data_IF_952302640079
#
_entry.id   IF_952302640079
#
_cell.length_a   1.000
_cell.length_b   1.000
_cell.length_c   1.000
_cell.angle_alpha   90.00
_cell.angle_beta   90.00
_cell.angle_gamma   90.00
#
_symmetry.space_group_name_H-M   'P 1'
#
loop_
_entity.id
_entity.type
_entity.pdbx_description
1 polymer ?
#
# COMPACT_ATOMS: atom_id res chain seq x y z
N UNK A 1 4.12 0.03 -6.46
CA UNK A 1 4.28 -0.67 -7.98
C UNK A 1 3.14 -1.03 -8.69
N UNK A 2 2.40 -1.97 -8.02
CA UNK A 2 1.70 -2.31 -9.08
C UNK A 2 0.63 -1.28 -9.85
N UNK A 3 -0.17 0.35 -8.88
CA UNK A 3 -0.43 1.02 -9.62
C UNK A 3 0.16 1.75 -10.95
N UNK A 4 1.14 1.59 -10.99
CA UNK A 4 2.63 2.23 -11.83
C UNK A 4 2.92 1.12 -12.89
N UNK A 5 3.01 0.26 -12.61
CA UNK A 5 3.41 -1.55 -13.51
C UNK A 5 2.22 -1.04 -14.64
N UNK A 6 0.64 -0.87 -13.96
CA UNK A 6 -1.10 -0.91 -14.98
C UNK A 6 -0.60 0.13 -15.74
N UNK A 7 -0.34 1.56 -15.08
CA UNK A 7 -0.61 2.67 -16.11
C UNK A 7 0.48 3.04 -17.27
N UNK A 8 1.59 2.10 -16.94
CA UNK A 8 2.56 2.24 -17.96
C UNK A 8 2.37 1.09 -19.00
N UNK A 9 1.58 0.49 -18.20
CA UNK A 9 0.67 -0.55 -19.93
C UNK A 9 -0.35 -0.54 -20.30
N UNK A 10 -0.72 1.07 -20.27
CA UNK A 10 -2.06 1.90 -20.98
C UNK A 10 -3.35 1.79 -20.32
N UNK A 11 -3.33 1.09 -18.90
CA UNK A 11 -4.59 1.19 -18.14
C UNK A 11 -4.86 2.94 -17.90
N UNK A 12 -6.17 3.05 -17.20
CA UNK A 12 -6.74 4.06 -17.20
C UNK A 12 -5.87 4.74 -15.51
N UNK A 13 -5.70 5.14 -14.90
CA UNK A 13 -5.52 5.69 -14.09
C UNK A 13 -6.32 5.41 -12.81
N UNK A 14 -7.55 6.02 -13.04
CA UNK A 14 -8.65 5.67 -12.50
C UNK A 14 -9.04 4.08 -12.06
N UNK A 15 -9.02 3.56 -13.48
CA UNK A 15 -9.21 2.33 -13.15
C UNK A 15 -7.86 1.64 -12.40
N UNK A 16 -6.75 1.91 -12.66
CA UNK A 16 -5.64 1.52 -11.47
C UNK A 16 -5.84 1.55 -10.39
N UNK A 17 -6.21 2.84 -9.67
CA UNK A 17 -6.63 3.12 -8.21
C UNK A 17 -7.48 2.00 -7.85
N UNK A 18 -8.54 2.32 -8.84
CA UNK A 18 -9.70 1.34 -7.62
C UNK A 18 -9.31 -0.40 -7.80
N UNK A 19 -8.48 -0.89 -8.85
CA UNK A 19 -8.00 -2.22 -8.51
C UNK A 19 -7.39 -2.54 -7.40
N UNK A 20 -6.15 -1.27 -7.12
CA UNK A 20 -5.06 -1.66 -6.48
C UNK A 20 -5.03 -1.24 -5.04
N UNK A 21 -6.23 0.00 -5.23
CA UNK A 21 -5.76 0.32 -3.93
C UNK A 21 -6.99 -0.05 -3.13
N UNK A 22 -8.22 1.00 -3.38
CA UNK A 22 -10.04 0.89 -3.34
C UNK A 22 -10.48 -0.51 -2.99
N UNK A 23 -10.14 -1.35 -3.80
CA UNK A 23 -10.47 -3.39 -3.46
C UNK A 23 -10.15 -3.80 -2.17
N UNK A 24 -8.92 -3.19 -2.17
CA UNK A 24 -8.17 -3.55 -0.73
C UNK A 24 -8.75 -3.49 0.30
N UNK A 25 -10.21 -2.79 0.91
CA UNK A 25 -11.21 -2.47 1.65
C UNK A 25 -12.02 -3.68 1.37
N UNK A 26 -12.46 -4.44 0.48
CA UNK A 26 -13.22 -5.35 0.32
C UNK A 26 -11.87 -6.94 0.56
N UNK A 27 -11.51 -6.97 -0.03
CA UNK A 27 -10.56 -8.10 0.67
C UNK A 27 -10.44 -7.74 1.68
N UNK A 28 -9.76 -7.00 2.56
CA UNK A 28 -9.65 -7.36 4.04
C UNK A 28 -10.63 -7.86 4.88
N UNK A 29 -11.95 -6.57 4.29
CA UNK A 29 -13.00 -7.44 5.02
C UNK A 29 -13.61 -8.74 5.13
N UNK A 30 -13.28 -9.16 3.99
CA UNK A 30 -13.82 -10.28 4.02
C UNK A 30 -12.61 -11.61 4.39
N UNK A 31 -11.24 -11.19 4.36
CA UNK A 31 -10.11 -11.90 5.89
C UNK A 31 -11.35 -11.71 7.25
N UNK A 32 -10.94 -10.63 7.54
CA UNK A 32 -11.28 -10.31 8.68
C UNK A 32 -12.96 -10.97 9.19
N UNK A 33 -13.97 -10.68 8.52
CA UNK A 33 -14.83 -11.85 8.65
C UNK A 33 -14.96 -13.28 8.64
N UNK A 34 -14.37 -13.95 7.63
CA UNK A 34 -14.08 -15.25 7.38
C UNK A 34 -12.86 -16.00 7.31
N UNK A 35 -11.61 -15.32 7.61
CA UNK A 35 -10.27 -15.82 7.10
C UNK A 35 -10.30 -15.90 5.62
N UNK A 36 -8.41 -16.27 4.99
CA UNK A 36 -7.95 -16.18 4.12
C UNK A 36 -9.07 -17.23 2.93
N UNK A 37 -9.85 -18.05 3.39
CA UNK A 37 -10.88 -19.23 2.82
C UNK A 37 -11.78 -18.25 2.56
N UNK A 38 -12.20 -18.03 3.22
CA UNK A 38 -14.32 -17.46 3.08
C UNK A 38 -13.48 -16.23 1.98
N UNK A 39 -12.31 -15.88 2.34
CA UNK A 39 -11.96 -14.72 1.08
C UNK A 39 -11.92 -14.98 -0.39
N UNK A 40 -11.02 -15.95 -0.34
CA UNK A 40 -10.87 -16.82 -1.68
C UNK A 40 -12.45 -17.59 -2.23
N UNK A 41 -13.04 -17.87 -1.85
CA UNK A 41 -14.61 -18.18 -2.03
C UNK A 41 -15.51 -17.16 -2.54
N UNK A 42 -15.37 -15.70 -1.85
CA UNK A 42 -15.80 -14.86 -2.60
C UNK A 42 -15.57 -14.16 -3.06
N UNK A 43 -14.56 -14.32 -4.04
CA UNK A 43 -13.66 -13.79 -4.91
C UNK A 43 -14.31 -14.50 -6.49
N UNK A 44 -14.54 -13.88 -7.30
CA UNK A 44 -13.86 -15.05 -8.70
C UNK A 44 -13.07 -16.14 -9.24
N UNK A 45 -13.21 -17.40 -9.56
CA UNK A 45 -12.44 -18.29 -9.68
C UNK A 45 -10.81 -18.10 -10.11
N UNK A 46 -11.04 -16.67 -11.25
CA UNK A 46 -9.96 -16.37 -11.68
C UNK A 46 -9.08 -15.97 -11.13
N UNK A 47 -9.86 -15.10 -9.86
CA UNK A 47 -8.99 -13.91 -9.08
C UNK A 47 -8.15 -15.02 -7.89
N UNK A 48 -8.56 -15.81 -7.84
CA UNK A 48 -8.57 -17.05 -6.84
C UNK A 48 -7.54 -17.82 -7.27
N UNK A 49 -7.65 -18.40 -8.80
CA UNK A 49 -6.74 -19.03 -9.73
C UNK A 49 -5.14 -18.11 -9.73
N UNK A 50 -5.69 -17.10 -9.86
CA UNK A 50 -4.49 -15.96 -10.07
C UNK A 50 -3.56 -15.71 -8.58
N UNK A 51 -4.17 -15.84 -7.31
CA UNK A 51 -3.24 -15.77 -6.44
C UNK A 51 -2.73 -17.01 -6.09
N UNK A 52 -2.82 -18.12 -6.35
CA UNK A 52 -2.42 -19.38 -6.76
C UNK A 52 -1.18 -19.48 -7.24
N UNK A 53 -1.32 -19.20 -8.34
CA UNK A 53 -0.02 -19.41 -9.64
C UNK A 53 0.78 -18.06 -9.58
N UNK A 54 0.16 -16.77 -9.50
CA UNK A 54 0.75 -15.66 -9.52
C UNK A 54 1.48 -14.93 -8.53
N UNK A 55 1.05 -15.32 -7.20
CA UNK A 55 1.11 -15.03 -5.23
C UNK A 55 3.16 -15.65 -5.67
N UNK A 56 3.19 -16.67 -5.70
CA UNK A 56 4.21 -17.67 -5.55
C UNK A 56 5.28 -16.75 -6.24
N UNK A 57 4.93 -15.97 -7.61
CA UNK A 57 6.08 -15.31 -8.39
C UNK A 57 7.10 -13.90 -7.70
N UNK A 58 5.73 -13.63 -6.65
CA UNK A 58 5.69 -12.41 -6.40
C UNK A 58 6.30 -12.65 -5.02
N UNK A 59 5.87 -13.29 -4.58
CA UNK A 59 6.35 -13.46 -2.75
C UNK A 59 6.73 -14.75 -2.45
N UNK A 60 8.33 -14.96 -2.69
CA UNK A 60 8.70 -16.01 -3.29
C UNK A 60 10.30 -16.33 -1.51
N UNK A 61 10.85 -17.20 -2.41
CA UNK A 61 12.24 -17.00 -1.09
C UNK A 61 13.14 -15.76 -1.17
N UNK A 62 12.98 -15.03 -1.99
CA UNK A 62 13.68 -13.58 -1.98
C UNK A 62 12.85 -12.67 -0.58
N UNK A 63 11.95 -12.90 -1.28
CA UNK A 63 10.81 -12.11 -0.21
C UNK A 63 10.92 -12.48 1.08
N UNK A 64 11.24 -13.38 1.34
CA UNK A 64 11.04 -14.42 2.40
C UNK A 64 12.42 -13.75 3.26
N UNK A 65 13.73 -13.58 2.66
CA UNK A 65 14.82 -13.76 2.97
C UNK A 65 14.74 -11.90 2.83
N UNK A 66 14.50 -11.18 2.83
CA UNK A 66 14.18 -9.80 2.40
C UNK A 66 13.34 -9.61 3.86
N UNK A 67 12.80 -9.42 4.26
CA UNK A 67 11.89 -10.00 5.42
C UNK A 67 12.60 -10.20 6.71
N UNK A 68 13.17 -11.34 6.36
CA UNK A 68 14.12 -11.61 8.09
C UNK A 68 15.34 -10.79 7.90
N UNK A 69 15.97 -9.99 7.01
CA UNK A 69 17.17 -9.19 6.98
C UNK A 69 16.45 -8.05 7.20
N UNK A 70 15.04 -7.59 7.22
CA UNK A 70 14.31 -6.47 8.05
C UNK A 70 14.11 -6.84 9.24
N UNK A 71 13.37 -7.77 10.22
CA UNK A 71 13.80 -8.42 11.23
C UNK A 71 14.82 -8.19 11.89
N UNK A 72 15.98 -8.70 11.36
CA UNK A 72 17.06 -9.21 11.77
C UNK A 72 17.28 -7.55 12.35
N UNK A 73 17.42 -6.17 11.43
CA UNK A 73 17.86 -5.11 11.55
C UNK A 73 17.21 -4.32 13.04
N UNK A 74 15.73 -5.16 12.82
CA UNK A 74 15.24 -4.45 13.93
C UNK A 74 15.53 -4.57 15.33
N UNK A 75 15.77 -6.03 15.01
CA UNK A 75 16.49 -7.07 16.41
C UNK A 75 17.64 -6.63 16.76
N UNK A 76 18.94 -5.99 16.23
CA UNK A 76 20.34 -5.60 16.30
C UNK A 76 20.19 -4.41 16.85
N UNK A 77 18.70 -3.20 16.04
CA UNK A 77 18.85 -1.77 16.53
C UNK A 77 19.66 -1.07 15.32
N UNK A 78 19.39 -1.23 14.17
CA UNK A 78 20.26 -1.00 12.87
C UNK A 78 19.26 0.20 12.48
N UNK A 79 17.65 -0.94 12.88
CA UNK A 79 16.67 0.17 11.87
C UNK A 79 16.35 1.13 13.03
N UNK A 80 16.57 1.49 14.27
CA UNK A 80 16.48 2.62 15.24
C UNK A 80 17.60 3.32 15.20
N UNK A 81 18.85 2.95 14.77
CA UNK A 81 19.43 3.71 14.87
C UNK A 81 19.88 4.21 13.77
N UNK A 82 19.25 4.29 12.52
CA UNK A 82 19.08 4.96 11.52
C UNK A 82 18.11 6.16 11.08
N UNK A 83 16.86 5.52 12.20
CA UNK A 83 15.70 6.49 12.20
C UNK A 83 16.70 7.62 13.70
N UNK A 84 16.75 7.57 14.70
CA UNK A 84 17.33 8.29 15.25
C UNK A 84 18.72 9.29 14.81
N UNK A 85 19.21 8.83 13.71
CA UNK A 85 20.27 9.66 13.06
C UNK A 85 19.63 10.60 12.47
N UNK A 86 18.29 10.08 11.54
CA UNK A 86 17.37 11.37 10.63
C UNK A 86 16.91 11.86 11.66
N UNK A 87 16.29 11.56 12.61
CA UNK A 87 15.73 12.43 13.19
C UNK A 87 16.33 13.56 14.04
N UNK A 88 17.63 13.18 14.23
CA UNK A 88 18.63 14.09 14.91
C UNK A 88 19.59 15.31 13.57
N UNK A 89 19.16 14.64 12.56
CA UNK A 89 19.29 15.74 10.98
C UNK A 89 18.46 16.62 10.69
N UNK A 90 17.36 16.38 11.74
CA UNK A 90 16.27 17.13 11.48
C UNK A 90 15.35 16.61 10.38
N UNK A 91 15.09 15.09 10.36
CA UNK A 91 14.45 14.65 9.95
C UNK A 91 14.54 15.18 8.11
N UNK A 92 15.23 15.41 7.82
CA UNK A 92 15.49 15.52 6.20
C UNK A 92 15.47 14.16 5.30
N UNK A 93 16.03 12.83 5.97
CA UNK A 93 15.39 11.68 4.84
C UNK A 93 14.17 11.09 5.12
N UNK A 94 13.12 11.50 5.99
CA UNK A 94 11.96 10.98 6.25
C UNK A 94 11.10 12.11 5.90
N UNK A 95 11.38 13.51 5.30
CA UNK A 95 10.93 14.55 5.08
C UNK A 95 10.92 14.44 3.23
N UNK A 96 11.77 13.63 2.53
CA UNK A 96 12.29 13.53 1.61
C UNK A 96 11.14 12.45 0.55
N UNK A 97 10.70 11.32 1.73
CA UNK A 97 9.95 10.33 1.75
C UNK A 97 8.29 11.07 1.51
N UNK A 98 8.03 11.67 2.50
CA UNK A 98 6.83 12.13 3.14
C UNK A 98 6.29 13.12 1.74
N UNK A 99 8.01 13.82 0.72
CA UNK A 99 6.99 14.52 0.10
C UNK A 99 6.83 13.91 -1.30
N UNK A 100 8.14 13.08 -1.84
CA UNK A 100 7.90 11.73 -2.62
C UNK A 100 6.72 11.30 -2.74
N UNK A 101 6.17 10.60 -1.99
CA UNK A 101 4.81 9.83 -1.44
C UNK A 101 3.73 11.01 -2.09
N UNK A 102 3.52 11.90 -1.18
CA UNK A 102 2.46 12.98 -1.39
C UNK A 102 2.42 13.32 -2.64
N UNK A 103 3.61 13.60 -3.80
CA UNK A 103 3.54 13.93 -5.21
C UNK A 103 3.10 12.40 -6.17
N UNK A 104 3.00 11.39 -5.57
CA UNK A 104 2.67 10.31 -6.09
C UNK A 104 1.64 10.65 -6.95
N UNK A 105 1.73 10.09 -8.22
CA UNK A 105 -0.14 10.18 -9.08
C UNK A 105 -0.69 9.18 -8.57
N UNK A 106 -0.58 8.34 -7.74
CA UNK A 106 -1.59 7.21 -7.06
C UNK A 106 -2.32 8.51 -6.09
N UNK A 107 -1.65 9.16 -5.56
CA UNK A 107 -2.11 10.51 -4.64
C UNK A 107 -3.20 11.26 -5.26
N UNK A 108 -2.48 11.88 -6.13
CA UNK A 108 -3.43 13.09 -7.18
C UNK A 108 -4.74 12.41 -7.92
N UNK A 109 -4.95 10.89 -8.35
CA UNK A 109 -5.91 10.71 -8.91
C UNK A 109 -6.24 9.89 -7.18
N UNK A 110 -6.10 9.46 -6.25
CA UNK A 110 -6.96 8.98 -5.47
C UNK A 110 -7.78 10.24 -4.92
N UNK A 111 -7.67 11.35 -4.50
CA UNK A 111 -7.84 12.47 -4.36
C UNK A 111 -9.26 13.21 -4.61
N UNK A 112 -8.63 13.20 -6.53
CA UNK A 112 -9.89 13.44 -7.43
C UNK A 112 -11.40 12.30 -7.04
N UNK A 113 -10.75 10.98 -6.83
CA UNK A 113 -11.43 10.06 -6.94
C UNK A 113 -12.52 9.91 -5.45
N UNK A 114 -12.16 10.44 -4.45
CA UNK A 114 -12.34 10.20 -2.84
C UNK A 114 -13.38 11.56 -3.10
N UNK A 115 -13.06 12.69 -3.66
CA UNK A 115 -13.71 13.32 -3.87
C UNK A 115 -15.11 13.37 -4.49
N UNK A 116 -15.17 12.56 -4.98
CA UNK A 116 -16.23 12.64 -5.96
C UNK A 116 -17.45 10.87 -5.52
N UNK A 117 -16.70 10.79 -4.23
CA UNK A 117 -17.40 9.41 -3.02
C UNK A 117 -17.95 10.12 -2.18
N UNK A 118 -18.83 11.05 -1.56
CA UNK A 118 -19.35 11.60 -0.46
C UNK A 118 -19.77 10.54 0.45
N UNK A 119 -20.13 9.55 -0.26
CA UNK A 119 -20.15 8.31 1.26
C UNK A 119 -18.82 7.88 1.55
N UNK A 120 -18.00 8.19 1.51
CA UNK A 120 -16.54 7.97 1.90
C UNK A 120 -16.58 8.97 3.49
N UNK A 121 -17.13 9.97 3.39
CA UNK A 121 -16.20 10.83 3.91
C UNK A 121 -14.56 11.00 4.36
N UNK A 122 -14.26 11.56 3.27
CA UNK A 122 -13.04 11.81 2.56
C UNK A 122 -12.58 12.87 3.65
N UNK A 123 -10.89 12.24 4.17
CA UNK A 123 -10.18 13.68 5.15
C UNK A 123 -8.72 13.30 4.12
N UNK A 124 -8.31 14.71 4.83
CA UNK A 124 -7.38 15.31 4.12
C UNK A 124 -6.01 15.59 5.45
N UNK A 125 -4.79 15.19 5.02
CA UNK A 125 -3.74 15.70 5.50
C UNK A 125 -4.34 17.12 6.50
N UNK A 126 -4.09 18.40 5.53
CA UNK A 126 -4.33 19.31 6.18
C UNK A 126 -5.75 19.62 6.70
N UNK A 127 -6.66 18.97 6.61
CA UNK A 127 -7.20 18.84 8.21
C UNK A 127 -7.40 18.09 9.13
N UNK A 128 -6.33 16.97 9.05
CA UNK A 128 -6.03 16.45 10.41
C UNK A 128 -4.80 17.70 10.80
N UNK A 129 -3.59 17.81 10.06
CA UNK A 129 -3.06 18.60 10.88
C UNK A 129 -3.26 19.93 11.59
N UNK A 130 -4.44 20.99 11.03
CA UNK A 130 -5.28 21.95 12.16
C UNK A 130 -5.78 21.20 13.22
N UNK A 131 -6.07 19.96 13.09
CA UNK A 131 -6.88 19.82 14.47
C UNK A 131 -5.83 18.86 16.03
N UNK A 132 -4.16 19.18 15.06
CA UNK A 132 -3.58 19.10 15.95
C UNK A 132 -2.46 20.01 16.17
#
# INVERSE_FOLDING_TARGET
MLFRSLVEAGYQPESAYFEVLHELKLIVDLIYRGGLAYMRYSISDTAEWGDYVSGPRVINEESKKAMKGILQDIQDGTFAKRFLADQNSGRKEFQAFRDAEAAHPIEIIGKKLRASMPFLDPVTVEEVSKSR
#
